data_IF_630683574921
#
_entry.id   IF_630683574921
#
_cell.length_a   1.000
_cell.length_b   1.000
_cell.length_c   1.000
_cell.angle_alpha   90.00
_cell.angle_beta   90.00
_cell.angle_gamma   90.00
#
_symmetry.space_group_name_H-M   'P 1'
#
loop_
_entity.id
_entity.type
_entity.pdbx_description
1 polymer ?
#
# COMPACT_ATOMS: atom_id res chain seq x y z
N UNK A 1 35.39 -19.44 -70.87
CA UNK A 1 35.36 -18.33 -71.90
C UNK A 1 34.98 -17.22 -71.65
N UNK A 2 35.67 -16.07 -71.75
CA UNK A 2 35.07 -14.30 -71.86
C UNK A 2 34.33 -13.83 -70.68
N UNK A 3 35.26 -13.21 -69.94
CA UNK A 3 35.41 -11.80 -69.15
C UNK A 3 35.20 -10.69 -70.66
N UNK A 4 35.79 -9.17 -69.90
CA UNK A 4 34.91 -8.46 -69.38
C UNK A 4 34.33 -7.07 -70.10
N UNK A 5 33.72 -6.53 -69.77
CA UNK A 5 33.69 -4.90 -70.09
C UNK A 5 33.56 -4.00 -69.43
N UNK A 6 34.58 -3.23 -68.88
CA UNK A 6 34.47 -2.34 -68.29
C UNK A 6 33.61 -0.63 -68.31
N UNK A 7 33.41 -0.12 -67.78
CA UNK A 7 33.17 1.43 -68.20
C UNK A 7 32.78 2.51 -67.29
N UNK A 8 33.65 3.52 -66.77
CA UNK A 8 34.51 4.19 -65.94
C UNK A 8 33.38 5.27 -65.37
N UNK A 9 33.46 5.82 -64.07
CA UNK A 9 32.76 7.45 -63.96
C UNK A 9 32.71 8.52 -64.87
N UNK A 10 32.27 9.50 -64.14
CA UNK A 10 33.02 10.50 -63.58
C UNK A 10 31.86 11.09 -62.29
N UNK A 11 33.06 11.53 -61.51
CA UNK A 11 32.47 11.93 -60.17
C UNK A 11 32.15 13.56 -60.63
N UNK A 12 30.75 14.31 -59.46
CA UNK A 12 30.19 14.94 -59.60
C UNK A 12 30.51 15.22 -57.76
N UNK A 13 31.54 16.30 -57.32
CA UNK A 13 31.92 16.85 -56.06
C UNK A 13 30.19 17.58 -55.90
N UNK A 14 29.34 17.31 -54.94
CA UNK A 14 28.68 17.76 -53.93
C UNK A 14 28.84 18.31 -52.69
N UNK A 15 29.50 19.77 -52.35
CA UNK A 15 29.47 20.07 -50.77
C UNK A 15 28.95 19.87 -49.86
N UNK A 16 28.99 19.30 -48.93
CA UNK A 16 27.82 19.09 -47.56
C UNK A 16 27.45 20.42 -47.37
N UNK A 17 26.53 20.64 -47.65
CA UNK A 17 25.12 22.24 -46.94
C UNK A 17 25.40 22.01 -45.31
N UNK A 18 26.10 22.74 -44.91
CA UNK A 18 25.57 23.10 -43.22
C UNK A 18 24.31 23.22 -43.01
N UNK A 19 23.47 22.27 -42.59
CA UNK A 19 22.24 22.74 -41.60
C UNK A 19 22.87 23.04 -40.33
N UNK A 20 22.55 24.23 -40.31
CA UNK A 20 22.11 24.11 -38.79
C UNK A 20 20.53 23.98 -38.01
N UNK A 21 20.98 22.99 -37.12
CA UNK A 21 19.61 22.98 -36.41
C UNK A 21 19.66 23.65 -35.37
N UNK A 22 18.88 24.48 -35.16
CA UNK A 22 18.25 25.57 -33.93
C UNK A 22 17.69 24.11 -33.12
N UNK A 23 18.25 24.34 -31.67
CA UNK A 23 18.33 23.83 -30.68
C UNK A 23 16.88 24.40 -30.68
N UNK A 24 15.85 24.24 -30.57
CA UNK A 24 14.64 24.91 -29.84
C UNK A 24 14.61 24.58 -28.50
N UNK A 25 14.95 24.95 -27.46
CA UNK A 25 14.36 24.82 -26.05
C UNK A 25 13.22 24.18 -26.18
N UNK A 26 12.58 22.69 -25.89
CA UNK A 26 11.79 22.32 -25.32
C UNK A 26 11.22 22.89 -23.69
N UNK A 27 10.83 23.88 -23.95
CA UNK A 27 10.27 24.63 -22.36
C UNK A 27 8.87 23.36 -22.11
N UNK A 28 9.93 22.44 -20.76
CA UNK A 28 8.57 21.71 -20.35
C UNK A 28 7.43 22.28 -19.72
N UNK A 29 6.49 22.11 -20.56
CA UNK A 29 4.96 22.53 -19.68
C UNK A 29 5.17 22.08 -18.25
N UNK A 30 5.04 22.86 -17.05
CA UNK A 30 4.82 22.36 -15.81
C UNK A 30 3.76 21.38 -15.77
N UNK A 31 3.62 20.12 -15.35
CA UNK A 31 2.58 19.22 -15.06
C UNK A 31 1.33 20.03 -14.47
N UNK A 32 0.43 19.61 -15.42
CA UNK A 32 -1.08 20.35 -14.95
C UNK A 32 -1.01 19.53 -13.68
N UNK A 33 -1.68 20.74 -12.72
CA UNK A 33 -1.70 20.35 -11.26
C UNK A 33 -2.95 19.94 -11.46
N UNK A 34 -3.73 19.18 -10.47
CA UNK A 34 -4.75 18.11 -10.44
C UNK A 34 -5.89 19.05 -9.64
N UNK A 35 -6.87 19.06 -9.98
CA UNK A 35 -8.03 20.52 -9.95
C UNK A 35 -8.97 19.40 -9.17
N UNK A 36 -9.07 20.03 -7.74
CA UNK A 36 -10.61 19.25 -7.55
C UNK A 36 -12.00 20.25 -6.82
N UNK A 37 -12.44 19.35 -7.34
CA UNK A 37 -14.31 20.08 -7.39
C UNK A 37 -14.90 19.00 -6.19
N UNK A 38 -15.53 20.44 -5.80
CA UNK A 38 -17.57 19.65 -5.32
C UNK A 38 -18.79 19.47 -5.95
N UNK A 39 -19.65 18.69 -6.15
CA UNK A 39 -20.84 18.60 -6.43
C UNK A 39 -21.27 17.73 -5.61
N UNK A 40 -23.14 17.28 -6.28
CA UNK A 40 -23.87 16.69 -5.75
C UNK A 40 -23.74 16.31 -6.92
N UNK A 41 -23.70 14.80 -7.13
CA UNK A 41 -23.99 13.70 -7.71
C UNK A 41 -25.17 13.87 -8.44
N UNK A 42 -24.99 13.76 -10.41
CA UNK A 42 -26.20 14.12 -10.55
C UNK A 42 -27.00 12.88 -11.11
N UNK A 43 -26.36 11.51 -10.86
CA UNK A 43 -26.87 10.45 -11.02
C UNK A 43 -26.03 9.42 -9.80
N UNK A 44 -27.12 7.97 -9.63
CA UNK A 44 -25.98 7.07 -8.63
C UNK A 44 -25.34 5.92 -9.50
N UNK A 45 -24.71 6.62 -10.72
CA UNK A 45 -23.90 5.56 -11.75
C UNK A 45 -22.68 5.56 -11.34
N UNK A 46 -22.26 7.04 -10.39
CA UNK A 46 -21.00 7.35 -10.04
C UNK A 46 -20.54 6.09 -8.89
N UNK A 47 -18.99 5.24 -9.21
CA UNK A 47 -18.54 4.37 -7.70
C UNK A 47 -17.76 5.51 -7.32
N UNK A 48 -17.72 5.71 -6.00
CA UNK A 48 -16.34 6.07 -4.75
C UNK A 48 -15.34 5.50 -5.46
N UNK A 49 -14.08 6.16 -5.82
CA UNK A 49 -12.65 5.78 -5.84
C UNK A 49 -12.00 5.07 -4.50
N UNK A 50 -12.30 5.74 -3.69
CA UNK A 50 -11.88 5.04 -1.93
C UNK A 50 -12.33 3.81 -1.49
N UNK A 51 -14.16 3.88 -1.38
CA UNK A 51 -14.50 2.86 -1.20
C UNK A 51 -15.07 1.26 -1.70
N UNK A 52 -14.97 2.29 -3.47
CA UNK A 52 -15.32 1.63 -4.33
C UNK A 52 -17.47 1.04 -4.24
N UNK A 53 -18.02 1.75 -3.63
CA UNK A 53 -19.47 1.90 -3.47
C UNK A 53 -19.67 2.92 -4.43
N UNK A 54 -21.55 3.01 -4.46
CA UNK A 54 -21.76 3.71 -5.40
C UNK A 54 -22.18 4.81 -5.00
N UNK A 55 -22.02 6.09 -5.20
CA UNK A 55 -22.42 7.40 -5.14
C UNK A 55 -24.11 7.34 -4.93
N UNK A 56 -24.96 7.54 -4.20
CA UNK A 56 -26.25 8.19 -4.47
C UNK A 56 -26.28 9.08 -5.03
N UNK A 57 -27.46 8.97 -6.22
CA UNK A 57 -27.89 10.89 -6.40
C UNK A 57 -28.38 11.21 -5.44
N UNK A 58 -27.66 12.58 -5.72
CA UNK A 58 -27.92 13.91 -4.61
C UNK A 58 -27.09 13.83 -3.48
N UNK A 59 -25.82 12.87 -3.40
CA UNK A 59 -25.47 12.52 -2.63
C UNK A 59 -23.98 13.97 -2.84
N UNK A 60 -23.56 14.19 -1.91
CA UNK A 60 -22.08 15.68 -1.71
C UNK A 60 -20.94 14.26 -1.91
N UNK A 61 -20.49 14.74 -3.24
CA UNK A 61 -18.78 14.32 -3.62
C UNK A 61 -17.74 15.42 -4.14
N UNK A 62 -16.74 14.57 -3.80
CA UNK A 62 -15.36 15.04 -4.30
C UNK A 62 -14.59 14.42 -5.37
N UNK A 63 -14.82 15.25 -6.37
CA UNK A 63 -14.13 14.86 -7.53
C UNK A 63 -12.68 15.68 -7.66
N UNK A 64 -11.51 14.35 -8.27
CA UNK A 64 -10.00 14.66 -8.43
C UNK A 64 -9.81 14.75 -9.59
N UNK A 65 -9.83 15.73 -10.50
CA UNK A 65 -9.33 15.75 -12.05
C UNK A 65 -8.06 16.12 -12.61
N UNK A 66 -7.48 14.59 -13.20
CA UNK A 66 -6.21 14.91 -13.71
C UNK A 66 -5.89 14.62 -15.23
N UNK A 67 -5.26 15.07 -15.78
CA UNK A 67 -4.88 14.64 -17.25
C UNK A 67 -4.54 13.52 -17.41
N UNK A 68 -5.09 12.88 -18.44
CA UNK A 68 -4.62 11.52 -19.01
C UNK A 68 -3.52 11.54 -19.82
N UNK A 69 -2.19 11.04 -20.00
CA UNK A 69 -1.28 11.18 -20.97
C UNK A 69 -1.87 11.25 -22.37
N UNK A 70 -3.14 10.57 -22.65
CA UNK A 70 -3.83 10.68 -23.65
C UNK A 70 -4.19 11.72 -24.01
N UNK A 71 -4.66 13.08 -23.10
CA UNK A 71 -5.03 13.99 -23.56
C UNK A 71 -6.41 14.34 -23.08
N UNK A 72 -7.15 13.12 -22.88
CA UNK A 72 -8.47 13.19 -21.89
C UNK A 72 -8.18 13.88 -20.65
N UNK A 73 -9.58 14.51 -20.15
CA UNK A 73 -9.38 14.98 -18.59
C UNK A 73 -10.74 13.78 -18.00
N UNK A 74 -9.98 13.34 -16.62
CA UNK A 74 -10.89 12.33 -16.20
C UNK A 74 -10.77 12.65 -14.70
N UNK A 75 -12.25 12.21 -14.11
CA UNK A 75 -12.28 12.85 -13.08
C UNK A 75 -12.83 11.84 -12.14
N UNK A 76 -11.93 10.85 -10.67
CA UNK A 76 -12.41 10.45 -9.65
C UNK A 76 -12.99 11.12 -8.68
N UNK A 77 -14.42 10.16 -8.48
CA UNK A 77 -14.99 10.81 -7.83
C UNK A 77 -14.93 9.82 -6.06
N UNK A 78 -15.43 10.78 -5.20
CA UNK A 78 -15.33 9.83 -3.77
C UNK A 78 -16.52 10.76 -3.13
N UNK A 79 -16.42 10.01 -1.61
CA UNK A 79 -17.77 10.28 -1.39
C UNK A 79 -16.91 11.46 -0.35
N UNK A 80 -17.30 12.44 0.67
CA UNK A 80 -16.56 13.35 1.31
C UNK A 80 -15.43 13.22 2.14
N UNK A 81 -16.26 11.89 3.35
CA UNK A 81 -15.22 11.06 4.10
C UNK A 81 -14.12 10.16 3.58
N UNK A 82 -14.46 9.56 2.46
CA UNK A 82 -13.37 8.98 1.44
C UNK A 82 -12.25 9.35 0.40
N UNK A 83 -12.47 11.16 0.57
CA UNK A 83 -11.58 11.95 -0.68
C UNK A 83 -10.34 11.81 0.56
N UNK A 84 -9.12 11.49 -0.26
CA UNK A 84 -7.65 11.45 -0.03
C UNK A 84 -7.21 12.87 0.33
N UNK A 85 -6.90 12.96 1.39
CA UNK A 85 -6.38 14.75 2.65
C UNK A 85 -5.18 14.99 1.61
N UNK A 86 -4.08 14.15 1.67
CA UNK A 86 -3.44 14.49 0.50
C UNK A 86 -3.61 15.11 -0.72
N UNK A 87 -4.84 15.09 -1.12
CA UNK A 87 -5.31 15.39 -2.93
C UNK A 87 -5.84 16.68 -2.79
N UNK A 88 -6.35 17.45 -1.94
CA UNK A 88 -7.05 19.11 -1.20
C UNK A 88 -6.20 19.42 -1.86
N UNK A 89 -6.52 20.77 -2.48
CA UNK A 89 -5.49 22.36 -2.46
C UNK A 89 -4.61 22.29 -1.25
N UNK A 90 -3.52 23.22 -1.42
CA UNK A 90 -2.96 23.30 -0.44
C UNK A 90 -3.43 24.69 -0.06
N UNK A 91 -4.76 25.01 -0.48
CA UNK A 91 -5.29 26.41 -0.37
C UNK A 91 -6.30 26.56 0.60
N UNK A 92 -7.22 27.65 0.93
CA UNK A 92 -8.58 27.21 1.62
C UNK A 92 -9.42 26.55 1.00
N UNK A 93 -10.37 25.66 1.81
CA UNK A 93 -11.35 24.61 1.16
C UNK A 93 -12.48 25.28 -0.16
N UNK A 94 -12.61 26.70 0.45
CA UNK A 94 -13.46 27.90 0.01
C UNK A 94 -12.94 28.31 -1.87
N UNK A 95 -11.76 27.54 -1.88
CA UNK A 95 -11.05 27.56 -3.74
C UNK A 95 -11.05 26.27 -4.07
N UNK A 96 -12.11 25.84 -3.82
CA UNK A 96 -12.48 24.17 -4.54
C UNK A 96 -13.62 24.68 -5.48
N UNK A 97 -13.23 24.19 -6.43
CA UNK A 97 -14.35 24.59 -7.30
C UNK A 97 -15.60 23.98 -7.61
N UNK A 98 -17.09 24.35 -6.80
CA UNK A 98 -17.84 24.61 -6.59
C UNK A 98 -18.61 24.51 -5.37
N UNK A 99 -17.73 24.87 -4.40
CA UNK A 99 -17.69 25.46 -3.05
C UNK A 99 -18.95 26.17 -2.57
N UNK A 100 -19.05 27.39 -3.55
CA UNK A 100 -20.38 28.54 -3.52
C UNK A 100 -21.41 27.95 -3.75
N UNK A 101 -21.56 26.19 -4.87
CA UNK A 101 -22.86 26.03 -5.38
C UNK A 101 -23.27 24.83 -4.03
N UNK A 102 -22.50 24.80 -2.79
CA UNK A 102 -23.02 23.34 -1.80
C UNK A 102 -24.00 24.59 -0.72
N UNK A 103 -24.89 23.33 -0.06
CA UNK A 103 -25.51 24.05 1.06
C UNK A 103 -24.32 24.42 2.31
N UNK A 104 -24.73 25.40 2.99
CA UNK A 104 -24.43 26.03 4.09
C UNK A 104 -23.44 24.59 5.08
N UNK A 105 -24.51 23.49 5.79
CA UNK A 105 -24.07 22.15 6.28
C UNK A 105 -23.19 21.90 5.72
N UNK A 106 -22.89 21.17 4.32
CA UNK A 106 -21.64 20.76 3.43
C UNK A 106 -20.70 21.25 2.91
N UNK A 107 -20.47 22.34 3.26
CA UNK A 107 -19.60 23.71 3.29
C UNK A 107 -18.75 23.41 4.54
N UNK A 108 -19.55 23.57 5.65
CA UNK A 108 -19.02 23.49 6.74
C UNK A 108 -18.50 21.64 7.23
N UNK A 109 -18.65 21.14 6.69
CA UNK A 109 -18.20 19.81 6.74
C UNK A 109 -16.60 19.94 5.98
N UNK A 110 -16.71 19.93 5.27
CA UNK A 110 -15.51 20.64 3.91
C UNK A 110 -14.33 20.97 4.91
N UNK A 111 -14.84 22.09 5.96
CA UNK A 111 -14.29 22.89 6.45
C UNK A 111 -13.51 22.17 7.46
N UNK A 112 -14.19 21.39 8.29
CA UNK A 112 -14.03 20.29 9.31
C UNK A 112 -12.87 19.59 8.62
N UNK A 113 -12.92 19.07 7.03
CA UNK A 113 -11.90 17.95 7.21
C UNK A 113 -10.60 19.32 7.21
N UNK A 114 -10.71 20.28 6.26
CA UNK A 114 -9.25 20.96 6.33
C UNK A 114 -8.79 20.84 7.53
N UNK A 115 -9.52 21.71 8.69
CA UNK A 115 -8.60 21.33 9.67
C UNK A 115 -8.43 20.43 10.52
N UNK A 116 -9.06 19.07 10.67
CA UNK A 116 -8.21 18.24 10.79
C UNK A 116 -6.83 17.56 10.09
N UNK A 117 -6.96 17.95 8.73
CA UNK A 117 -5.32 18.35 8.15
C UNK A 117 -4.30 19.24 8.57
N UNK A 118 -4.96 20.48 9.06
CA UNK A 118 -3.96 21.44 9.69
C UNK A 118 -3.59 21.19 11.14
N UNK A 119 -4.13 19.76 11.95
CA UNK A 119 -3.40 19.36 13.19
C UNK A 119 -2.34 18.93 13.52
N UNK A 120 -2.09 17.96 11.80
CA UNK A 120 -1.18 17.41 12.01
C UNK A 120 0.37 17.98 11.84
N UNK A 121 0.21 19.29 11.00
CA UNK A 121 1.34 19.94 10.80
C UNK A 121 1.66 21.07 11.53
N UNK A 122 1.37 21.37 12.95
CA UNK A 122 1.66 22.15 14.03
C UNK A 122 2.16 21.50 15.48
N UNK A 123 3.41 21.29 15.46
CA UNK A 123 4.37 20.71 16.47
C UNK A 123 5.85 20.94 16.58
N UNK A 124 6.38 22.25 15.90
CA UNK A 124 7.78 22.12 16.19
C UNK A 124 7.60 24.25 16.46
N UNK A 125 8.11 24.36 17.32
CA UNK A 125 8.87 25.80 17.85
C UNK A 125 8.79 26.05 19.41
N UNK A 126 9.89 26.73 19.68
CA UNK A 126 10.58 26.73 20.92
C UNK A 126 9.39 27.34 21.92
N UNK A 127 9.69 26.77 23.47
CA UNK A 127 9.08 27.35 24.66
C UNK A 127 9.96 28.27 25.41
N UNK A 128 9.43 29.75 25.78
CA UNK A 128 10.06 30.85 26.46
C UNK A 128 9.17 30.40 27.84
N UNK A 129 9.96 30.56 28.84
CA UNK A 129 9.23 30.65 30.18
C UNK A 129 8.51 31.98 30.88
N UNK A 130 7.61 31.81 31.23
CA UNK A 130 7.76 32.39 32.22
C UNK A 130 5.94 32.41 33.16
N UNK A 131 6.20 31.99 34.43
CA UNK A 131 5.54 31.98 35.69
C UNK A 131 5.53 33.39 36.37
N UNK A 132 4.56 34.06 37.36
CA UNK A 132 3.24 33.22 38.18
C UNK A 132 2.36 34.26 38.56
N UNK A 133 1.01 34.20 38.56
CA UNK A 133 0.67 34.12 40.00
C UNK A 133 -0.90 33.80 40.04
N UNK A 134 -1.54 33.12 41.37
CA UNK A 134 -2.79 32.99 42.41
C UNK A 134 -4.14 33.69 42.06
N UNK A 135 -4.79 33.09 42.69
CA UNK A 135 -6.25 33.39 42.45
C UNK A 135 -6.91 32.33 43.17
N UNK A 136 -7.49 32.49 44.51
CA UNK A 136 -8.42 31.41 44.80
C UNK A 136 -9.85 31.37 44.69
N UNK A 137 -10.43 30.21 44.44
CA UNK A 137 -11.73 30.23 46.03
C UNK A 137 -12.42 28.75 45.78
N UNK A 138 -12.55 28.42 46.76
CA UNK A 138 -13.50 26.72 46.99
C UNK A 138 -15.23 27.34 46.44
N UNK A 139 -15.36 25.96 45.89
CA UNK A 139 -16.68 25.06 46.44
C UNK A 139 -16.59 23.72 46.19
N UNK A 140 -17.01 22.89 47.54
CA UNK A 140 -16.96 21.76 47.68
C UNK A 140 -17.88 21.03 47.34
N UNK A 141 -17.74 19.72 46.64
CA UNK A 141 -18.73 17.95 46.68
C UNK A 141 -19.80 17.89 46.33
N UNK A 142 -20.37 16.35 46.10
CA UNK A 142 -19.65 14.69 46.49
C UNK A 142 -19.12 14.06 45.49
N UNK A 143 -18.59 13.20 45.80
CA UNK A 143 -18.03 11.76 45.14
C UNK A 143 -19.01 10.95 44.41
N UNK A 144 -19.24 10.11 43.68
CA UNK A 144 -19.82 8.97 43.50
C UNK A 144 -18.70 8.23 42.95
N UNK A 145 -17.89 7.18 43.69
CA UNK A 145 -16.80 6.45 43.19
C UNK A 145 -17.64 5.22 42.10
N UNK A 146 -16.81 5.21 40.39
CA UNK A 146 -17.19 3.76 40.05
C UNK A 146 -15.70 3.58 39.72
N UNK A 147 -15.53 2.38 40.29
CA UNK A 147 -13.82 1.95 39.98
C UNK A 147 -13.90 1.41 38.21
N UNK A 148 -13.09 2.20 37.80
CA UNK A 148 -12.69 1.99 36.23
C UNK A 148 -11.41 1.14 36.66
N UNK A 149 -11.20 -0.06 36.06
CA UNK A 149 -10.20 -1.12 35.94
C UNK A 149 -9.62 -0.95 34.74
N UNK A 150 -8.52 0.06 34.97
CA UNK A 150 -7.96 0.08 33.85
C UNK A 150 -7.08 -0.58 33.36
N UNK A 151 -7.21 -1.58 32.06
CA UNK A 151 -6.29 -2.08 31.43
C UNK A 151 -4.95 -1.24 31.41
N UNK A 152 -3.78 -1.84 31.53
CA UNK A 152 -2.42 -1.10 30.69
C UNK A 152 -2.51 -1.27 29.19
N UNK A 153 -3.08 -0.35 28.99
CA UNK A 153 -2.43 -0.13 26.76
C UNK A 153 -1.13 -0.09 27.00
N UNK A 154 -0.98 -0.81 26.18
CA UNK A 154 0.95 -1.32 25.90
C UNK A 154 1.02 -0.21 24.16
N UNK A 155 1.29 1.04 24.52
CA UNK A 155 1.44 1.99 23.71
C UNK A 155 2.94 1.47 22.62
N UNK A 156 2.40 0.30 21.77
CA UNK A 156 3.66 -0.41 20.96
C UNK A 156 3.88 1.32 19.75
N UNK A 157 5.15 2.45 20.52
CA UNK A 157 5.68 3.09 19.55
C UNK A 157 6.13 2.59 17.81
N UNK A 158 4.86 2.39 17.02
CA UNK A 158 4.92 2.18 15.63
C UNK A 158 6.18 3.39 15.24
N UNK A 159 7.40 2.65 14.88
CA UNK A 159 8.28 3.32 13.96
C UNK A 159 7.66 3.55 12.66
N UNK A 160 7.29 5.10 12.84
CA UNK A 160 6.87 5.68 11.31
C UNK A 160 7.79 5.06 10.28
N UNK A 161 7.30 3.90 8.79
CA UNK A 161 8.11 3.87 7.98
C UNK A 161 8.16 5.05 6.73
N UNK A 162 9.27 5.43 6.70
CA UNK A 162 9.58 6.37 5.54
C UNK A 162 9.60 6.05 4.44
N UNK A 163 8.00 6.24 3.71
CA UNK A 163 7.49 5.64 2.41
C UNK A 163 7.00 6.71 1.43
N UNK A 164 7.41 6.86 0.30
CA UNK A 164 7.49 7.85 -0.59
C UNK A 164 7.08 6.86 -1.83
N UNK A 165 6.41 7.27 -2.52
CA UNK A 165 6.37 7.03 -3.39
C UNK A 165 7.24 7.05 -4.90
N UNK A 166 8.12 7.86 -4.71
CA UNK A 166 9.48 8.29 -4.99
C UNK A 166 10.60 6.78 -5.36
N UNK A 167 10.22 6.20 -4.05
CA UNK A 167 11.19 5.10 -3.81
C UNK A 167 10.88 3.77 -4.33
N UNK A 168 9.59 3.53 -4.62
CA UNK A 168 9.42 2.57 -5.52
C UNK A 168 9.50 2.17 -6.51
N UNK A 169 10.19 1.13 -6.49
CA UNK A 169 11.17 0.49 -7.89
C UNK A 169 10.77 -0.56 -8.58
N UNK A 170 10.66 -0.71 -9.95
CA UNK A 170 10.46 -1.96 -10.90
C UNK A 170 10.92 -3.05 -10.99
N UNK A 171 12.30 -2.78 -9.62
CA UNK A 171 13.64 -3.95 -10.11
C UNK A 171 13.77 -4.31 -8.34
N UNK A 172 14.05 -5.31 -8.12
CA UNK A 172 14.95 -5.76 -6.57
C UNK A 172 16.23 -5.86 -6.83
N UNK A 173 16.90 -4.80 -6.54
CA UNK A 173 18.64 -5.09 -6.76
C UNK A 173 19.13 -5.37 -8.58
N UNK A 174 19.14 -6.02 -9.34
CA UNK A 174 19.55 -6.78 -10.24
C UNK A 174 18.59 -7.50 -10.74
N UNK A 175 17.47 -7.52 -9.58
CA UNK A 175 16.36 -8.54 -10.74
C UNK A 175 15.30 -7.99 -11.03
N UNK A 176 14.36 -8.03 -12.15
CA UNK A 176 13.14 -7.49 -12.64
C UNK A 176 12.02 -7.81 -12.36
N UNK A 177 11.17 -7.06 -11.69
CA UNK A 177 9.92 -7.99 -10.96
C UNK A 177 8.66 -7.59 -12.47
N UNK A 178 8.03 -8.48 -12.46
CA UNK A 178 6.60 -8.35 -13.48
C UNK A 178 5.78 -7.08 -13.32
N UNK A 179 4.65 -6.80 -14.01
CA UNK A 179 4.64 -5.07 -14.07
C UNK A 179 3.47 -5.34 -13.08
N UNK A 180 2.75 -6.12 -12.00
CA UNK A 180 2.07 -5.58 -11.25
C UNK A 180 3.11 -5.74 -9.68
N UNK A 181 3.99 -6.50 -9.74
CA UNK A 181 5.68 -5.97 -8.29
C UNK A 181 6.13 -5.13 -8.49
N UNK A 182 6.28 -4.87 -7.31
CA UNK A 182 7.02 -3.45 -7.23
C UNK A 182 8.06 -3.96 -5.88
N UNK A 183 9.15 -2.92 -5.69
CA UNK A 183 10.00 -3.06 -4.36
C UNK A 183 10.20 -1.66 -3.47
N UNK A 184 10.17 -1.94 -2.80
CA UNK A 184 10.58 -0.58 -1.74
C UNK A 184 11.29 -0.89 -0.54
N UNK A 185 12.48 -0.79 -0.52
CA UNK A 185 13.73 -1.31 0.22
C UNK A 185 14.06 -2.18 0.28
N UNK A 186 13.70 -3.48 1.38
CA UNK A 186 13.56 -4.83 1.61
C UNK A 186 12.21 -5.79 1.06
N UNK A 187 11.52 -5.26 0.81
CA UNK A 187 10.05 -5.87 0.64
C UNK A 187 9.86 -5.51 -0.93
N UNK A 188 9.39 -6.71 -1.49
CA UNK A 188 9.02 -6.87 -2.56
C UNK A 188 7.25 -6.74 -2.37
N UNK A 189 6.09 -6.16 -3.39
CA UNK A 189 5.16 -6.21 -3.06
C UNK A 189 4.01 -6.19 -4.38
N UNK A 190 3.05 -6.52 -4.01
CA UNK A 190 1.85 -6.69 -5.38
C UNK A 190 1.37 -5.55 -5.43
N UNK A 191 1.12 -4.98 -6.24
CA UNK A 191 0.25 -4.18 -6.85
C UNK A 191 -0.68 -4.02 -7.63
N UNK A 192 -1.98 -4.25 -7.73
CA UNK A 192 -2.75 -4.56 -8.79
C UNK A 192 -4.43 -4.04 -8.33
N UNK A 193 -4.85 -3.41 -9.23
CA UNK A 193 -5.74 -2.41 -9.20
C UNK A 193 -7.28 -3.22 -9.54
N UNK A 194 -7.51 -4.63 -9.17
CA UNK A 194 -8.30 -5.59 -9.89
C UNK A 194 -9.66 -6.12 -9.06
N UNK A 195 -9.92 -5.07 -8.10
CA UNK A 195 -10.63 -5.29 -7.00
C UNK A 195 -9.87 -5.60 -5.64
N UNK A 196 -8.94 -5.22 -5.57
CA UNK A 196 -8.12 -5.26 -4.10
C UNK A 196 -8.72 -3.80 -3.86
N UNK A 197 -9.77 -4.34 -2.38
CA UNK A 197 -10.56 -2.79 -1.64
C UNK A 197 -9.63 -2.83 -0.08
N UNK A 198 -9.15 -1.57 0.49
CA UNK A 198 -9.26 -1.26 1.53
C UNK A 198 -10.41 -1.78 2.61
N UNK A 199 -10.15 -1.70 3.88
CA UNK A 199 -10.81 -2.74 4.69
C UNK A 199 -10.16 -1.81 6.43
N UNK A 200 -11.19 -2.23 6.72
CA UNK A 200 -11.27 -1.80 8.41
C UNK A 200 -10.56 -3.76 8.98
N UNK A 201 -11.74 -4.27 8.45
CA UNK A 201 -10.68 -6.02 8.67
C UNK A 201 -10.14 -6.43 7.75
N UNK A 202 -8.76 -6.52 8.35
CA UNK A 202 -7.58 -7.37 7.69
C UNK A 202 -7.72 -9.03 8.13
N UNK A 203 -7.58 -9.92 6.96
CA UNK A 203 -7.37 -11.19 7.23
C UNK A 203 -6.25 -11.15 6.49
N UNK A 204 -5.04 -11.88 7.19
CA UNK A 204 -3.66 -11.41 7.39
C UNK A 204 -3.06 -13.00 6.93
N UNK A 205 -2.47 -13.62 6.51
CA UNK A 205 -1.86 -14.88 6.35
C UNK A 205 -0.62 -14.80 5.63
N UNK A 206 0.32 -16.12 6.30
CA UNK A 206 1.55 -16.68 5.52
C UNK A 206 1.24 -17.56 4.84
N UNK A 207 2.89 -17.80 4.07
CA UNK A 207 2.06 -18.72 2.45
C UNK A 207 2.63 -19.65 2.67
N UNK A 208 4.57 -20.04 3.02
CA UNK A 208 5.16 -21.07 2.71
C UNK A 208 4.65 -21.97 4.22
N UNK A 209 3.89 -22.97 3.96
CA UNK A 209 3.46 -23.99 5.00
C UNK A 209 1.61 -23.55 5.34
N UNK A 210 1.43 -22.59 5.36
CA UNK A 210 0.13 -21.83 5.36
C UNK A 210 -0.89 -21.80 4.59
N UNK A 211 -0.61 -21.41 3.51
CA UNK A 211 -1.57 -21.34 2.56
C UNK A 211 -1.19 -22.16 1.57
N UNK A 212 0.09 -22.17 1.30
CA UNK A 212 0.85 -23.50 0.14
C UNK A 212 1.81 -24.32 0.74
N UNK A 213 2.13 -25.52 0.30
CA UNK A 213 2.99 -26.51 0.27
C UNK A 213 3.82 -26.14 -0.65
N UNK A 214 4.87 -25.70 0.00
CA UNK A 214 6.09 -25.10 -0.56
C UNK A 214 7.72 -26.08 -0.19
N UNK A 215 8.84 -26.02 -1.10
CA UNK A 215 10.07 -26.33 -0.73
C UNK A 215 11.07 -25.23 -0.70
N UNK A 216 11.87 -24.29 0.10
CA UNK A 216 12.99 -23.62 0.12
C UNK A 216 13.87 -24.76 -0.97
N UNK A 217 14.44 -25.81 -1.23
CA UNK A 217 15.21 -26.39 -1.67
C UNK A 217 14.54 -26.42 -3.32
N UNK A 218 13.23 -26.19 -3.74
CA UNK A 218 12.91 -26.65 -5.34
C UNK A 218 12.31 -25.13 -5.32
N UNK A 219 12.86 -24.55 -7.14
CA UNK A 219 12.99 -23.56 -7.73
C UNK A 219 11.54 -23.99 -8.62
N UNK A 220 11.05 -22.66 -9.11
CA UNK A 220 9.95 -22.98 -9.70
C UNK A 220 8.54 -22.08 -9.31
N UNK A 221 8.16 -21.52 -10.56
CA UNK A 221 6.62 -20.83 -10.16
C UNK A 221 5.35 -21.74 -10.09
N UNK A 222 5.27 -23.38 -10.40
CA UNK A 222 5.01 -24.48 -10.57
C UNK A 222 4.82 -25.42 -9.58
N UNK A 223 6.12 -24.91 -8.53
CA UNK A 223 6.28 -25.76 -7.67
C UNK A 223 5.49 -25.54 -5.67
N UNK A 224 4.25 -25.77 -5.90
CA UNK A 224 3.69 -25.65 -5.05
C UNK A 224 2.39 -26.59 -4.88
N UNK A 225 1.88 -26.64 -4.13
CA UNK A 225 0.09 -27.31 -4.33
C UNK A 225 -0.80 -26.12 -2.66
N UNK A 226 -1.67 -26.27 -2.78
CA UNK A 226 -2.80 -26.02 -1.44
C UNK A 226 -1.95 -26.74 -0.34
N UNK A 227 -1.95 -26.25 0.46
CA UNK A 227 -1.90 -26.69 2.00
C UNK A 227 -3.27 -27.26 2.45
N UNK A 228 -4.36 -26.39 2.20
CA UNK A 228 -5.71 -27.15 2.69
C UNK A 228 -6.45 -26.75 1.07
N UNK A 229 -7.46 -27.82 1.18
CA UNK A 229 -8.01 -28.06 0.16
C UNK A 229 -9.57 -27.04 0.05
N UNK A 230 -9.86 -26.44 1.27
CA UNK A 230 -11.18 -25.63 1.85
C UNK A 230 -10.31 -24.14 1.60
N UNK A 231 -8.39 -24.14 1.41
CA UNK A 231 -8.47 -22.44 1.64
C UNK A 231 -8.97 -21.42 0.58
N UNK A 232 -9.29 -22.23 -1.45
CA UNK A 232 -9.97 -20.88 -2.16
C UNK A 232 -11.56 -20.53 -1.44
N UNK A 233 -12.10 -21.45 -0.95
CA UNK A 233 -13.93 -21.44 -0.55
C UNK A 233 -13.54 -20.07 0.82
N UNK A 234 -12.74 -20.74 1.58
CA UNK A 234 -12.46 -19.76 2.73
C UNK A 234 -11.79 -18.15 2.78
N UNK A 235 -11.44 -18.13 1.85
CA UNK A 235 -10.39 -17.10 0.92
C UNK A 235 -11.98 -15.80 0.22
N UNK A 236 -12.52 -17.10 -0.70
CA UNK A 236 -13.88 -16.55 -1.33
C UNK A 236 -14.67 -15.80 -0.49
N UNK A 237 -14.94 -17.00 0.45
CA UNK A 237 -15.76 -15.69 1.68
C UNK A 237 -15.60 -14.65 2.41
N UNK A 238 -14.13 -14.92 3.24
CA UNK A 238 -13.88 -13.62 3.33
C UNK A 238 -13.54 -12.60 2.43
N UNK A 239 -13.13 -12.93 1.80
CA UNK A 239 -12.84 -11.57 1.14
C UNK A 239 -14.89 -10.88 0.73
N UNK A 240 -15.61 -11.80 0.51
CA UNK A 240 -17.26 -11.84 0.06
C UNK A 240 -17.47 -10.76 1.38
N UNK A 241 -17.08 -10.77 2.59
CA UNK A 241 -17.76 -10.34 3.84
C UNK A 241 -17.24 -9.40 4.11
N UNK A 242 -16.01 -9.18 3.41
CA UNK A 242 -15.50 -7.50 3.24
C UNK A 242 -13.99 -7.72 3.71
N UNK A 243 -13.63 -8.75 4.57
CA UNK A 243 -12.03 -8.65 4.71
C UNK A 243 -11.54 -8.07 3.21
N UNK A 244 -10.49 -7.27 3.72
CA UNK A 244 -9.09 -7.11 3.15
C UNK A 244 -7.89 -8.54 3.26
N UNK A 245 -7.63 -8.78 1.95
CA UNK A 245 -6.62 -10.62 2.09
C UNK A 245 -5.52 -9.83 1.98
N UNK A 246 -4.21 -10.18 3.02
CA UNK A 246 -3.48 -9.92 2.90
C UNK A 246 -2.24 -11.36 3.35
N UNK A 247 -0.72 -11.06 2.13
CA UNK A 247 -0.20 -12.26 2.72
C UNK A 247 1.40 -11.23 2.67
N UNK A 248 1.53 -11.55 3.83
CA UNK A 248 2.63 -11.26 4.96
C UNK A 248 3.95 -12.65 4.61
N UNK A 249 4.85 -12.86 3.75
CA UNK A 249 5.86 -13.91 4.02
C UNK A 249 7.37 -13.27 3.53
N UNK A 250 8.31 -14.30 4.36
CA UNK A 250 9.57 -13.81 3.90
C UNK A 250 10.49 -14.73 3.17
N UNK A 251 11.23 -14.55 2.10
CA UNK A 251 12.17 -14.94 1.43
C UNK A 251 12.74 -14.69 1.09
N UNK A 252 14.18 -15.24 1.93
CA UNK A 252 15.80 -14.39 2.27
C UNK A 252 16.05 -15.07 1.15
N UNK A 253 16.03 -15.65 0.48
CA UNK A 253 16.99 -16.30 -0.90
C UNK A 253 17.25 -15.61 -1.51
N UNK A 254 16.26 -14.44 -1.98
CA UNK A 254 16.23 -13.32 -2.71
C UNK A 254 17.22 -12.72 -2.52
N UNK A 255 17.55 -12.51 -1.24
CA UNK A 255 18.73 -11.85 -0.96
C UNK A 255 19.85 -12.54 -0.69
N UNK A 256 19.90 -13.71 -0.46
CA UNK A 256 21.30 -14.62 -0.32
C UNK A 256 21.82 -14.90 -1.73
N UNK A 257 20.92 -15.33 -2.69
CA UNK A 257 21.24 -16.29 -3.38
C UNK A 257 21.69 -14.56 -4.78
N UNK A 258 22.72 -13.75 -4.37
CA UNK A 258 23.03 -13.16 -5.56
C UNK A 258 23.29 -13.16 -6.87
N UNK A 259 23.65 -14.43 -7.55
CA UNK A 259 23.90 -14.95 -8.67
C UNK A 259 22.73 -15.39 -9.17
N UNK A 260 21.52 -15.51 -8.49
CA UNK A 260 20.45 -16.57 -8.85
C UNK A 260 19.27 -15.65 -8.36
N UNK A 261 19.36 -14.35 -7.80
CA UNK A 261 18.75 -13.17 -7.73
C UNK A 261 17.22 -13.79 -8.43
N UNK A 262 17.22 -12.99 -9.69
CA UNK A 262 16.23 -13.33 -10.78
C UNK A 262 15.62 -14.67 -10.54
N UNK A 263 15.99 -15.85 -10.45
CA UNK A 263 15.62 -16.93 -10.19
C UNK A 263 14.71 -17.14 -9.26
N UNK A 264 15.54 -16.69 -8.13
CA UNK A 264 14.78 -16.70 -6.74
C UNK A 264 13.17 -15.93 -6.68
N UNK A 265 12.91 -14.71 -7.29
CA UNK A 265 11.92 -13.66 -7.61
C UNK A 265 11.09 -14.14 -7.96
N UNK A 266 11.46 -15.02 -9.69
CA UNK A 266 10.62 -15.69 -10.41
C UNK A 266 10.21 -16.47 -10.13
N UNK A 267 10.51 -17.86 -9.06
CA UNK A 267 9.87 -18.34 -8.47
C UNK A 267 9.10 -18.21 -7.21
N UNK A 268 9.39 -17.14 -6.44
CA UNK A 268 8.38 -16.90 -5.46
C UNK A 268 7.20 -16.01 -5.75
N UNK A 269 7.31 -15.01 -6.62
CA UNK A 269 6.12 -14.11 -7.24
C UNK A 269 5.56 -15.14 -8.51
N UNK A 270 5.64 -15.81 -8.87
CA UNK A 270 5.06 -16.76 -9.85
C UNK A 270 4.78 -17.65 -9.13
N UNK A 271 4.71 -18.07 -7.96
CA UNK A 271 3.95 -19.35 -7.11
C UNK A 271 2.68 -18.52 -6.34
N UNK A 272 2.69 -17.00 -6.47
CA UNK A 272 1.89 -16.32 -5.81
C UNK A 272 1.09 -15.87 -6.48
N UNK A 273 1.64 -15.34 -7.32
CA UNK A 273 0.61 -15.35 -9.08
C UNK A 273 -0.07 -16.77 -9.41
N UNK A 274 0.21 -17.05 -9.55
CA UNK A 274 -0.49 -19.06 -9.91
C UNK A 274 -1.62 -19.21 -8.42
N UNK A 275 -0.83 -18.61 -7.02
CA UNK A 275 -1.90 -18.90 -5.81
C UNK A 275 -3.10 -17.80 -6.12
N UNK A 276 -2.65 -16.87 -6.22
CA UNK A 276 -4.10 -15.75 -6.72
C UNK A 276 -5.23 -16.47 -7.62
N UNK A 277 -4.61 -16.56 -8.76
CA UNK A 277 -5.21 -17.11 -9.98
C UNK A 277 -6.09 -18.47 -9.38
N UNK A 278 -5.40 -19.27 -8.44
CA UNK A 278 -5.89 -20.56 -8.13
C UNK A 278 -7.31 -20.24 -7.23
N UNK A 279 -7.17 -18.95 -6.37
CA UNK A 279 -8.25 -18.81 -5.35
C UNK A 279 -9.04 -17.61 -5.91
N UNK A 280 -8.91 -17.32 -6.96
CA UNK A 280 -9.79 -16.17 -7.48
C UNK A 280 -10.67 -15.15 -6.88
N UNK A 281 -9.40 -14.60 -5.63
CA UNK A 281 -9.77 -13.05 -5.13
C UNK A 281 -8.41 -12.55 -5.11
N UNK A 282 -8.64 -11.13 -5.05
CA UNK A 282 -7.54 -9.99 -4.72
C UNK A 282 -6.95 -10.23 -3.75
N UNK A 283 -6.10 -10.35 -3.42
CA UNK A 283 -5.15 -10.41 -2.55
C UNK A 283 -3.69 -9.59 -2.80
N UNK A 284 -3.57 -8.33 -1.33
CA UNK A 284 -2.41 -7.64 -1.17
C UNK A 284 -1.01 -8.45 -0.41
N UNK A 285 -0.18 -8.25 -1.49
CA UNK A 285 1.08 -9.27 -1.22
C UNK A 285 2.40 -8.39 -0.53
N UNK A 286 2.82 -8.64 0.68
CA UNK A 286 4.21 -8.17 0.80
C UNK A 286 5.29 -9.40 1.11
N UNK A 287 6.51 -9.37 0.71
CA UNK A 287 7.53 -10.31 0.71
C UNK A 287 8.75 -9.72 1.31
N UNK A 288 8.93 -9.90 2.27
CA UNK A 288 10.08 -9.29 3.10
C UNK A 288 11.53 -10.24 2.63
N UNK A 289 12.36 -9.53 1.71
CA UNK A 289 13.67 -10.42 1.21
C UNK A 289 14.73 -10.15 2.06
N UNK A 290 14.74 -9.17 3.58
CA UNK A 290 16.05 -9.28 4.02
C UNK A 290 16.30 -10.66 4.66
N UNK A 291 17.32 -10.40 5.24
CA UNK A 291 17.75 -11.72 6.28
C UNK A 291 17.66 -11.56 7.43
N UNK A 292 17.54 -12.29 8.34
CA UNK A 292 17.17 -12.24 9.71
C UNK A 292 18.96 -11.53 10.47
N UNK A 293 18.48 -11.63 11.74
CA UNK A 293 19.97 -11.14 12.34
C UNK A 293 21.15 -12.32 12.38
N UNK A 294 22.32 -11.85 12.11
CA UNK A 294 23.26 -12.23 11.74
C UNK A 294 24.66 -11.76 12.39
N UNK A 295 25.43 -12.87 12.06
CA UNK A 295 26.97 -11.89 12.90
C UNK A 295 27.55 -11.13 11.89
N UNK A 296 27.12 -9.19 12.58
CA UNK A 296 27.73 -7.92 12.11
C UNK A 296 26.16 -7.74 10.76
N UNK A 297 25.09 -8.44 10.64
CA UNK A 297 24.44 -7.85 9.90
C UNK A 297 22.89 -7.08 10.97
N UNK A 298 22.49 -5.52 10.56
CA UNK A 298 21.20 -5.58 11.53
C UNK A 298 20.17 -6.23 11.01
N UNK A 299 19.18 -6.80 11.88
CA UNK A 299 17.56 -7.58 11.63
C UNK A 299 16.78 -5.99 10.51
N UNK A 300 16.43 -7.32 9.85
CA UNK A 300 15.79 -6.87 8.83
C UNK A 300 14.88 -5.85 9.21
N UNK A 301 14.23 -4.81 9.03
CA UNK A 301 12.75 -4.43 9.82
C UNK A 301 11.56 -4.82 9.19
N UNK A 302 11.41 -5.28 8.16
CA UNK A 302 10.00 -6.37 7.02
C UNK A 302 9.81 -7.35 7.36
N UNK A 303 11.14 -7.54 7.93
CA UNK A 303 11.30 -9.75 8.13
C UNK A 303 10.54 -9.81 9.45
N UNK A 304 9.91 -10.88 9.28
CA UNK A 304 8.51 -11.19 10.27
C UNK A 304 9.90 -11.73 11.31
N UNK A 305 10.23 -11.63 12.39
CA UNK A 305 8.91 -11.55 13.15
C UNK A 305 8.91 -10.02 13.37
N UNK A 306 9.43 -8.99 12.95
CA UNK A 306 9.66 -7.75 12.82
C UNK A 306 8.20 -7.43 11.72
N UNK A 307 7.85 -6.41 12.45
CA UNK A 307 6.13 -5.98 12.72
C UNK A 307 6.23 -4.53 10.70
N UNK A 308 7.82 -4.29 10.15
CA UNK A 308 7.72 -3.36 9.34
C UNK A 308 6.73 -3.86 7.92
N UNK A 309 6.74 -4.72 7.60
CA UNK A 309 5.48 -5.27 6.60
C UNK A 309 4.09 -4.96 6.96
N UNK A 310 3.73 -5.18 8.15
CA UNK A 310 2.32 -4.59 8.55
C UNK A 310 2.20 -3.22 8.63
N UNK A 311 3.02 -2.61 9.51
CA UNK A 311 2.72 -0.92 9.32
C UNK A 311 3.16 -0.30 7.88
N UNK A 312 3.49 -0.84 6.90
CA UNK A 312 3.79 -0.38 5.70
C UNK A 312 2.58 -1.01 5.47
N UNK A 313 1.81 -1.86 5.24
CA UNK A 313 0.22 -2.00 4.57
C UNK A 313 -0.80 -1.07 4.89
N UNK A 314 -0.72 -0.96 6.91
CA UNK A 314 -1.58 -0.34 7.48
C UNK A 314 -1.58 1.51 6.96
N UNK A 315 -0.76 1.81 6.82
CA UNK A 315 -0.35 3.40 6.48
C UNK A 315 -0.07 3.29 5.16
N UNK A 316 0.10 3.26 4.65
CA UNK A 316 -0.10 3.17 2.87
C UNK A 316 -0.30 2.40 1.71
N UNK A 317 -1.69 1.14 2.26
CA UNK A 317 -1.65 0.35 1.41
C UNK A 317 -2.94 0.08 2.07
N UNK A 318 -3.79 0.98 2.89
CA UNK A 318 -5.25 0.44 2.97
C UNK A 318 -5.76 1.59 3.29
N UNK A 319 -5.86 2.69 2.27
CA UNK A 319 -6.36 3.83 2.15
C UNK A 319 -6.69 4.45 3.09
N UNK A 320 -6.06 4.80 4.50
CA UNK A 320 -6.14 5.49 5.61
C UNK A 320 -7.14 5.34 6.35
N UNK A 321 -7.77 4.02 6.02
CA UNK A 321 -8.92 3.40 6.69
C UNK A 321 -8.14 2.48 7.97
N UNK A 322 -8.87 3.07 9.18
CA UNK A 322 -8.16 2.38 10.66
C UNK A 322 -8.78 0.86 10.54
N UNK A 323 -8.10 0.34 11.25
CA UNK A 323 -8.23 -1.18 11.03
C UNK A 323 -8.80 -1.66 12.36
N UNK A 324 -9.95 -2.48 12.73
CA UNK A 324 -10.30 -3.33 13.29
C UNK A 324 -9.95 -4.48 13.96
N UNK A 325 -9.10 -3.77 15.07
CA UNK A 325 -7.85 -4.88 15.65
C UNK A 325 -8.79 -5.95 15.93
N UNK A 326 -9.83 -6.13 16.42
CA UNK A 326 -11.01 -7.38 17.36
C UNK A 326 -11.61 -8.16 16.02
N UNK A 327 -11.91 -7.27 14.75
CA UNK A 327 -12.23 -8.32 13.55
C UNK A 327 -11.17 -8.39 12.66
N UNK A 328 -10.03 -8.14 13.00
CA UNK A 328 -8.53 -8.71 12.07
C UNK A 328 -7.66 -9.82 12.67
N UNK A 329 -7.06 -10.89 12.27
CA UNK A 329 -6.11 -11.89 12.35
C UNK A 329 -5.09 -12.13 11.50
N UNK A 330 -4.15 -12.84 11.85
CA UNK A 330 -2.96 -13.63 11.32
C UNK A 330 -3.28 -15.00 11.40
N UNK A 331 -3.07 -15.52 10.54
CA UNK A 331 -2.82 -17.09 10.14
C UNK A 331 -1.31 -17.36 9.91
N UNK A 332 -0.78 -18.32 10.26
CA UNK A 332 0.70 -19.00 9.86
C UNK A 332 1.14 -20.16 10.82
N UNK A 333 2.22 -21.01 10.27
CA UNK A 333 2.55 -22.20 10.46
C UNK A 333 3.81 -22.48 11.65
N UNK A 334 4.42 -21.13 11.84
CA UNK A 334 5.24 -20.87 12.49
C UNK A 334 5.21 -20.27 13.47
N UNK A 335 4.63 -21.16 14.77
CA UNK A 335 3.88 -21.12 16.12
C UNK A 335 4.87 -21.19 17.06
N UNK A 336 6.31 -21.62 17.12
CA UNK A 336 7.15 -22.11 17.75
C UNK A 336 6.63 -23.48 18.70
N UNK A 337 5.86 -24.46 18.00
CA UNK A 337 5.67 -25.79 18.64
C UNK A 337 7.17 -26.64 18.11
N UNK A 338 7.41 -27.77 19.01
CA UNK A 338 8.22 -28.57 19.28
C UNK A 338 8.70 -29.22 17.76
N UNK A 339 7.91 -29.29 16.37
CA UNK A 339 7.89 -29.39 15.44
C UNK A 339 7.72 -28.24 14.17
N UNK A 340 7.83 -26.72 14.93
CA UNK A 340 8.00 -25.75 13.64
C UNK A 340 9.08 -25.04 13.40
N UNK A 341 9.58 -24.54 12.54
CA UNK A 341 10.81 -24.45 11.84
C UNK A 341 11.45 -22.71 12.75
N UNK A 342 10.08 -22.23 13.00
CA UNK A 342 10.55 -20.96 13.83
C UNK A 342 8.84 -20.48 15.08
N UNK A 343 9.41 -19.65 15.20
CA UNK A 343 7.83 -18.98 16.31
C UNK A 343 8.35 -17.47 15.38
N UNK A 344 8.44 -17.50 14.08
CA UNK A 344 8.39 -15.81 13.07
C UNK A 344 6.79 -15.27 13.30
N UNK A 345 6.04 -16.37 13.23
CA UNK A 345 4.34 -16.20 12.75
C UNK A 345 3.38 -15.57 13.88
N UNK A 346 3.97 -16.76 15.03
CA UNK A 346 3.13 -15.61 16.40
C UNK A 346 3.73 -14.76 16.89
N UNK A 347 5.32 -14.98 16.79
CA UNK A 347 5.56 -13.04 17.44
C UNK A 347 5.51 -12.18 16.45
N UNK A 348 5.36 -12.17 15.63
CA UNK A 348 4.56 -11.61 14.18
C UNK A 348 3.30 -10.82 15.13
N UNK A 349 2.42 -12.34 14.87
CA UNK A 349 1.11 -11.40 15.68
C UNK A 349 0.77 -10.68 16.67
N UNK A 350 1.56 -11.24 18.25
CA UNK A 350 1.82 -10.61 18.90
C UNK A 350 2.41 -9.29 18.81
N UNK A 351 3.30 -8.69 17.91
CA UNK A 351 4.07 -7.42 17.83
C UNK A 351 2.96 -6.73 17.15
N UNK A 352 2.25 -6.65 16.48
CA UNK A 352 1.29 -5.87 15.54
C UNK A 352 -0.23 -5.98 16.50
N UNK A 353 -0.32 -7.14 17.84
CA UNK A 353 -1.55 -7.06 18.24
C UNK A 353 -2.58 -7.90 17.66
N UNK A 354 -2.06 -8.43 16.45
CA UNK A 354 -3.82 -9.43 16.20
C UNK A 354 -3.64 -10.86 16.28
N UNK A 355 -4.83 -11.59 16.59
CA UNK A 355 -5.54 -12.67 16.91
C UNK A 355 -4.70 -13.85 15.89
N UNK A 356 -3.69 -14.50 16.34
CA UNK A 356 -3.16 -15.79 15.93
C UNK A 356 -4.23 -17.12 15.75
N UNK A 357 -3.92 -17.95 14.76
CA UNK A 357 -4.10 -18.73 14.57
C UNK A 357 -3.18 -20.02 13.30
N UNK A 358 -3.06 -20.82 14.08
CA UNK A 358 -2.38 -22.18 13.00
C UNK A 358 -2.95 -22.67 11.55
N UNK A 359 -2.43 -23.17 10.83
CA UNK A 359 -3.48 -23.35 9.32
C UNK A 359 -4.16 -24.35 9.63
N UNK A 360 -3.59 -25.15 10.07
CA UNK A 360 -4.93 -26.38 10.90
C UNK A 360 -6.25 -26.35 11.23
N UNK A 361 -5.93 -25.37 11.82
CA UNK A 361 -7.24 -25.15 13.15
C UNK A 361 -8.19 -23.65 12.06
N UNK A 362 -7.49 -23.04 11.34
CA UNK A 362 -8.29 -22.22 10.45
C UNK A 362 -8.83 -23.03 9.16
N UNK A 363 -7.74 -23.57 8.55
CA UNK A 363 -8.43 -24.21 7.29
C UNK A 363 -8.89 -25.46 7.31
N UNK A 364 -8.57 -26.69 8.39
CA UNK A 364 -8.85 -27.35 8.75
C UNK A 364 -10.27 -28.24 8.46
N UNK A 365 -11.02 -29.46 8.47
CA UNK A 365 -11.84 -29.61 8.31
C UNK A 365 -12.55 -29.64 9.67
#
# INVERSE_FOLDING_TARGET
MLAPVFSRNPSLLFLPAVVRIARGAMSASPAAKATVSVEYAKSGRSSCKGCSAAIAKGALRLGASARDPRGYDSTKWYHVACFPASSLPLGPVEEVQGFDSIKDDDREELRELEKNKKGDQAAVGPVELSSPNKGNSHISLPEVEVAEKSSPGNKTVGTAIPFSPSDIKKTYKDATLPTHWKAFDTVIFREQDDGLHASAKIAAFDFDGCLAKTSVKIIGADKWSLQHKSIPDKLQSLYNDGYKLVIFTNESNIERWKNKRQQAVDSKVGRLDNFIECVKVPIQVFIACGTGKGKGTPDDLFRKPNSGMWWLMAEHFNSGIAIDMDQSFYVGDAAGRENDHSDADIEFAKAIGLKFHVPEEFFGP
#
